data_IF_456066232722
#
_entry.id   IF_456066232722
#
_cell.length_a   1.000
_cell.length_b   1.000
_cell.length_c   1.000
_cell.angle_alpha   90.00
_cell.angle_beta   90.00
_cell.angle_gamma   90.00
#
_symmetry.space_group_name_H-M   'P 1'
#
loop_
_entity.id
_entity.type
_entity.pdbx_description
1 polymer ?
#
# COMPACT_ATOMS: atom_id res chain seq x y z
N UNK A 1 24.11 23.48 14.06
CA UNK A 1 24.51 24.32 12.90
C UNK A 1 22.80 24.07 12.16
N UNK A 2 21.17 24.99 12.50
CA UNK A 2 20.46 24.91 12.05
C UNK A 2 20.26 25.14 10.68
N UNK A 3 21.40 25.01 9.45
CA UNK A 3 21.09 24.99 7.99
C UNK A 3 21.10 23.83 7.45
N UNK A 4 21.13 22.50 7.68
CA UNK A 4 21.27 21.24 6.80
C UNK A 4 19.93 20.19 7.05
N UNK A 5 18.59 21.43 7.42
CA UNK A 5 17.46 20.17 7.40
C UNK A 5 16.40 20.57 6.16
N UNK A 6 17.19 21.54 5.14
CA UNK A 6 16.18 22.32 4.65
C UNK A 6 15.76 21.53 2.91
N UNK A 7 16.66 20.46 2.75
CA UNK A 7 16.67 20.09 1.30
C UNK A 7 15.74 18.67 1.01
N UNK A 8 15.05 18.41 1.59
CA UNK A 8 14.18 17.38 1.36
C UNK A 8 12.93 18.42 1.18
N UNK A 9 12.70 18.51 -0.37
CA UNK A 9 11.70 19.09 -0.44
C UNK A 9 10.40 17.99 -0.58
N UNK A 10 9.26 18.54 0.49
CA UNK A 10 8.21 17.41 0.80
C UNK A 10 7.35 17.66 -0.52
N UNK A 11 7.63 16.82 -1.46
CA UNK A 11 6.37 16.47 -2.54
C UNK A 11 5.22 16.18 -1.89
N UNK A 12 4.79 17.52 -1.40
CA UNK A 12 3.31 17.31 -1.00
C UNK A 12 2.47 16.96 -1.73
N UNK A 13 1.82 16.03 -2.28
CA UNK A 13 1.22 15.45 -2.69
C UNK A 13 -0.36 16.66 -2.39
N UNK A 14 -1.33 17.26 -3.28
CA UNK A 14 -2.46 18.14 -2.31
C UNK A 14 -3.45 17.39 -3.47
N UNK A 15 -4.91 17.20 -2.74
CA UNK A 15 -6.16 17.39 -3.23
C UNK A 15 -6.16 18.44 -4.44
N UNK A 16 -6.96 18.27 -5.23
CA UNK A 16 -7.28 19.89 -6.54
C UNK A 16 -8.44 20.34 -5.99
N UNK A 17 -8.46 21.54 -6.41
CA UNK A 17 -9.23 22.17 -5.37
C UNK A 17 -10.89 21.97 -5.82
N UNK A 18 -11.48 21.01 -6.67
CA UNK A 18 -12.24 20.90 -7.41
C UNK A 18 -12.61 19.15 -6.98
N UNK A 19 -11.44 18.35 -6.21
CA UNK A 19 -11.23 16.68 -6.25
C UNK A 19 -12.72 16.17 -5.72
N UNK A 20 -13.13 15.64 -6.13
CA UNK A 20 -14.24 14.43 -6.22
C UNK A 20 -13.88 13.56 -5.11
N UNK A 21 -14.98 12.73 -4.57
CA UNK A 21 -14.86 11.30 -3.92
C UNK A 21 -14.39 10.47 -4.78
N UNK A 22 -13.78 9.49 -4.57
CA UNK A 22 -13.24 8.60 -5.64
C UNK A 22 -15.03 7.37 -5.26
N UNK A 23 -15.30 7.16 -6.58
CA UNK A 23 -16.20 6.48 -6.63
C UNK A 23 -15.99 4.64 -5.86
N UNK A 24 -16.94 4.09 -5.87
CA UNK A 24 -16.45 2.73 -5.13
C UNK A 24 -15.64 2.17 -6.76
N UNK A 25 -14.28 0.92 -6.12
CA UNK A 25 -14.00 0.77 -6.97
C UNK A 25 -13.96 -0.47 -7.02
N UNK A 26 -13.56 -0.70 -8.57
CA UNK A 26 -13.90 -2.26 -8.95
C UNK A 26 -12.67 -2.56 -9.49
N UNK A 27 -11.74 -1.91 -9.91
CA UNK A 27 -10.06 -2.42 -9.86
C UNK A 27 -9.84 -2.59 -11.03
N UNK A 28 -10.23 -1.66 -12.06
CA UNK A 28 -9.54 -1.47 -13.38
C UNK A 28 -8.43 -0.09 -13.50
N UNK A 29 -7.12 -0.42 -13.59
CA UNK A 29 -6.22 0.45 -13.21
C UNK A 29 -5.17 0.62 -15.00
N UNK A 30 -5.27 1.99 -14.92
CA UNK A 30 -4.79 2.13 -16.26
C UNK A 30 -3.71 3.57 -16.25
N UNK A 31 -2.52 3.13 -16.95
CA UNK A 31 -1.94 3.94 -17.09
C UNK A 31 -1.76 4.31 -19.13
N UNK A 32 -2.05 5.87 -18.97
CA UNK A 32 -2.41 6.67 -20.26
C UNK A 32 -0.97 7.41 -20.35
N UNK A 33 -0.43 6.96 -21.34
CA UNK A 33 1.10 7.87 -21.36
C UNK A 33 1.61 8.58 -20.66
N UNK A 34 1.74 8.07 -19.47
CA UNK A 34 2.62 8.27 -18.34
C UNK A 34 3.83 8.44 -18.66
N UNK A 35 4.58 9.60 -18.10
CA UNK A 35 5.19 9.93 -18.01
C UNK A 35 5.94 10.69 -16.58
N UNK A 36 7.03 10.32 -15.44
CA UNK A 36 7.46 10.74 -14.88
C UNK A 36 8.71 10.82 -14.35
N UNK A 37 9.38 11.87 -13.54
CA UNK A 37 11.02 11.77 -13.14
C UNK A 37 10.10 12.55 -12.03
N UNK A 38 11.36 11.93 -10.96
CA UNK A 38 10.86 12.84 -9.47
C UNK A 38 12.04 14.02 -9.16
N UNK A 39 12.97 14.19 -10.29
CA UNK A 39 13.59 15.44 -10.19
C UNK A 39 13.77 15.59 -11.92
N UNK A 40 14.03 16.95 -12.05
CA UNK A 40 14.63 17.59 -13.57
C UNK A 40 15.72 16.75 -14.42
N UNK A 41 16.58 16.10 -13.48
CA UNK A 41 17.57 15.19 -13.67
C UNK A 41 17.72 13.71 -14.75
N UNK A 42 16.37 13.05 -14.38
CA UNK A 42 16.35 11.75 -14.44
C UNK A 42 14.69 11.50 -14.69
N UNK A 43 14.21 11.09 -15.82
CA UNK A 43 13.40 10.40 -16.31
C UNK A 43 13.40 9.02 -15.76
N UNK A 44 12.05 8.78 -15.33
CA UNK A 44 11.87 7.29 -14.76
C UNK A 44 11.16 6.78 -15.45
N UNK A 45 10.14 6.91 -15.90
CA UNK A 45 9.04 6.44 -16.77
C UNK A 45 8.78 7.32 -18.30
N UNK A 46 8.86 7.01 -19.54
CA UNK A 46 8.75 7.47 -20.23
C UNK A 46 7.72 6.67 -20.86
N UNK A 47 6.57 7.37 -21.67
CA UNK A 47 5.58 6.93 -22.15
C UNK A 47 5.18 5.47 -22.08
N UNK A 48 4.61 5.49 -20.59
CA UNK A 48 4.15 3.79 -20.14
C UNK A 48 2.85 4.05 -20.31
N UNK A 49 2.08 3.17 -21.18
CA UNK A 49 0.95 2.56 -20.99
C UNK A 49 0.58 1.15 -20.90
N UNK A 50 -0.48 0.79 -20.34
CA UNK A 50 -0.55 -0.13 -20.03
C UNK A 50 -2.01 -0.24 -19.46
N UNK A 51 -2.80 -1.07 -19.73
CA UNK A 51 -4.39 -1.68 -18.39
C UNK A 51 -4.18 -3.20 -17.76
N UNK A 52 -4.56 -2.69 -16.52
CA UNK A 52 -4.59 -3.94 -15.60
C UNK A 52 -6.42 -4.01 -15.51
N UNK A 53 -7.15 -5.45 -15.93
CA UNK A 53 -8.24 -5.31 -15.37
C UNK A 53 -8.72 -5.50 -14.35
N UNK A 54 -10.38 -5.43 -13.51
CA UNK A 54 -10.59 -5.92 -12.30
C UNK A 54 -10.40 -7.78 -12.21
N UNK A 55 -9.83 -7.58 -11.04
CA UNK A 55 -9.36 -9.12 -11.07
C UNK A 55 -8.77 -10.06 -11.37
N UNK A 56 -7.35 -9.12 -12.46
CA UNK A 56 -5.43 -9.62 -13.06
C UNK A 56 -5.12 -9.10 -11.78
N UNK A 57 -4.18 -10.65 -11.92
CA UNK A 57 -3.02 -10.22 -10.78
C UNK A 57 -1.63 -9.83 -11.53
N UNK A 58 -1.28 -8.83 -11.48
CA UNK A 58 -0.09 -8.26 -12.49
C UNK A 58 1.16 -8.34 -11.72
N UNK A 59 2.38 -8.86 -11.95
CA UNK A 59 3.64 -9.15 -11.87
C UNK A 59 4.99 -7.56 -12.56
N UNK A 60 5.07 -6.53 -11.88
CA UNK A 60 5.80 -5.84 -11.77
C UNK A 60 7.74 -6.67 -12.08
N UNK A 61 8.17 -7.37 -13.48
CA UNK A 61 9.70 -7.50 -13.29
C UNK A 61 10.25 -6.75 -13.94
N UNK A 62 11.51 -6.65 -13.38
CA UNK A 62 13.44 -5.81 -13.89
C UNK A 62 14.13 -5.85 -12.74
N UNK A 63 15.08 -5.20 -13.35
CA UNK A 63 16.00 -4.52 -12.52
C UNK A 63 16.06 -3.69 -11.17
N UNK A 64 16.99 -3.43 -10.17
CA UNK A 64 16.57 -1.94 -9.55
C UNK A 64 16.88 -1.06 -10.14
N UNK A 65 15.89 -0.17 -10.25
CA UNK A 65 15.91 1.11 -10.59
C UNK A 65 15.35 1.62 -12.05
N UNK A 66 14.85 0.02 -12.12
CA UNK A 66 13.33 0.33 -13.71
C UNK A 66 12.08 0.61 -13.71
N UNK A 67 11.78 1.20 -12.12
CA UNK A 67 11.27 2.13 -11.85
C UNK A 67 9.37 1.34 -11.77
N UNK A 68 9.84 -0.16 -11.24
CA UNK A 68 9.11 -0.77 -10.06
C UNK A 68 7.89 -0.22 -9.03
N UNK A 69 8.84 0.15 -8.31
CA UNK A 69 8.13 1.18 -7.16
C UNK A 69 7.92 2.54 -7.42
N UNK A 70 8.10 3.06 -8.58
CA UNK A 70 7.65 4.37 -9.06
C UNK A 70 6.15 3.95 -9.96
N UNK A 71 5.85 3.19 -10.10
CA UNK A 71 4.87 3.22 -10.81
C UNK A 71 3.81 2.39 -9.93
N UNK A 72 4.15 1.59 -8.32
CA UNK A 72 3.40 1.84 -7.24
C UNK A 72 2.92 3.03 -6.52
N UNK A 73 4.03 3.95 -6.19
CA UNK A 73 4.17 4.80 -5.79
C UNK A 73 3.16 6.02 -6.53
N UNK A 74 2.89 5.96 -7.42
CA UNK A 74 2.17 6.65 -8.88
C UNK A 74 0.51 6.04 -8.54
N UNK A 75 -0.15 4.75 -8.57
CA UNK A 75 -1.14 4.04 -8.36
C UNK A 75 -1.36 4.67 -7.07
N UNK A 76 -0.90 4.52 -5.85
CA UNK A 76 -1.07 5.16 -4.40
C UNK A 76 -1.01 6.76 -4.48
N UNK A 77 -0.94 7.49 -5.26
CA UNK A 77 -0.84 8.71 -5.69
C UNK A 77 0.15 9.55 -4.43
N UNK A 78 1.44 8.50 -4.27
CA UNK A 78 2.24 9.72 -3.73
C UNK A 78 3.22 10.64 -4.31
N UNK A 79 3.04 10.74 -5.85
CA UNK A 79 3.23 11.63 -6.66
C UNK A 79 2.37 11.41 -7.76
N UNK A 80 2.04 12.89 -7.97
CA UNK A 80 1.57 13.12 -9.10
C UNK A 80 2.04 12.73 -10.31
N UNK A 81 2.08 12.69 -11.82
CA UNK A 81 2.55 11.94 -13.10
C UNK A 81 3.13 13.75 -13.38
N UNK A 82 4.00 13.67 -14.47
CA UNK A 82 4.86 14.80 -15.34
C UNK A 82 3.80 15.07 -16.74
N UNK A 83 3.38 14.02 -16.96
CA UNK A 83 2.61 13.85 -18.51
C UNK A 83 1.72 12.84 -18.26
N UNK A 84 0.76 12.27 -19.64
CA UNK A 84 -0.23 11.40 -19.42
C UNK A 84 -0.96 11.15 -18.04
N UNK A 85 -1.67 10.39 -17.73
CA UNK A 85 -2.35 9.54 -16.83
C UNK A 85 -2.56 8.90 -16.19
N UNK A 86 -2.59 8.46 -14.79
CA UNK A 86 -3.05 7.09 -13.81
C UNK A 86 -4.93 7.10 -13.82
N UNK A 87 -5.39 6.35 -14.64
CA UNK A 87 -6.95 5.99 -14.29
C UNK A 87 -7.26 5.15 -13.16
N UNK A 88 -8.03 4.66 -12.46
CA UNK A 88 -8.74 3.86 -11.90
C UNK A 88 -10.43 3.80 -12.01
N UNK A 89 -11.11 3.02 -13.07
CA UNK A 89 -12.31 2.40 -13.35
C UNK A 89 -12.73 4.05 -14.19
N UNK A 90 -12.05 4.22 -15.17
CA UNK A 90 -11.65 5.11 -16.02
C UNK A 90 -11.42 6.73 -15.31
N UNK A 91 -11.66 6.61 -14.13
CA UNK A 91 -11.49 7.81 -13.14
C UNK A 91 -10.19 8.34 -13.23
N UNK A 92 -9.69 9.65 -13.19
CA UNK A 92 -8.35 10.51 -13.24
C UNK A 92 -7.97 10.47 -12.16
N UNK A 93 -7.37 9.32 -11.77
CA UNK A 93 -6.64 9.83 -9.81
C UNK A 93 -6.49 11.12 -9.54
N UNK A 94 -5.64 12.23 -10.10
CA UNK A 94 -6.06 13.26 -10.18
C UNK A 94 -7.11 14.14 -9.48
N UNK A 95 -8.12 13.98 -10.30
CA UNK A 95 -9.21 14.71 -9.65
C UNK A 95 -10.23 14.77 -8.87
N UNK A 96 -9.37 13.16 -7.82
CA UNK A 96 -10.07 12.61 -6.79
C UNK A 96 -9.61 13.52 -5.25
N UNK A 97 -10.23 12.56 -4.64
CA UNK A 97 -9.57 13.01 -3.49
C UNK A 97 -8.43 11.74 -2.90
N UNK A 98 -7.55 12.42 -1.97
CA UNK A 98 -6.20 11.22 -1.75
C UNK A 98 -6.95 10.29 -0.65
N UNK A 99 -8.01 10.67 0.28
CA UNK A 99 -8.17 9.91 1.34
C UNK A 99 -9.14 9.13 0.59
N UNK A 100 -10.35 9.47 -0.03
CA UNK A 100 -11.53 8.32 -0.57
C UNK A 100 -10.99 7.25 -1.64
N UNK A 101 -9.05 7.78 -2.18
CA UNK A 101 -8.58 6.91 -3.29
C UNK A 101 -8.04 5.40 -2.50
N UNK A 102 -7.39 6.26 -1.20
CA UNK A 102 -6.36 5.06 -0.41
C UNK A 102 -7.16 4.98 0.70
N UNK A 103 -8.60 4.89 0.99
CA UNK A 103 -9.41 3.98 1.97
C UNK A 103 -9.79 2.68 1.34
N UNK A 104 -9.67 2.44 -0.04
CA UNK A 104 -10.68 1.27 -1.27
C UNK A 104 -9.36 0.45 -1.39
N UNK A 105 -7.71 1.15 -1.12
CA UNK A 105 -6.17 0.02 -1.76
C UNK A 105 -6.01 -0.40 -0.22
N UNK A 106 -5.34 -1.49 -0.59
CA UNK A 106 -4.27 -2.00 0.36
C UNK A 106 -2.80 -1.86 0.00
N UNK A 107 -2.46 -1.29 0.40
CA UNK A 107 -0.46 -1.10 0.08
C UNK A 107 -0.27 -2.39 1.48
N UNK A 108 1.10 -3.02 0.77
CA UNK A 108 1.86 -3.58 1.66
C UNK A 108 3.11 -3.42 1.21
N UNK A 109 3.82 -2.94 2.12
CA UNK A 109 5.03 -1.97 1.90
C UNK A 109 6.42 -3.23 2.51
N UNK A 110 7.52 -3.41 1.65
CA UNK A 110 8.79 -4.24 2.43
C UNK A 110 8.95 -4.14 3.94
N UNK A 111 8.83 -2.95 4.40
CA UNK A 111 8.87 -3.12 5.70
C UNK A 111 7.55 -2.77 6.81
N UNK A 112 7.53 -3.87 6.96
CA UNK A 112 6.20 -4.53 7.77
C UNK A 112 6.32 -3.70 9.39
N UNK A 113 5.93 -2.76 9.49
CA UNK A 113 5.61 -1.95 10.78
C UNK A 113 4.50 -2.93 11.73
N UNK A 114 4.68 -3.19 12.71
CA UNK A 114 4.15 -3.08 14.09
C UNK A 114 4.08 -2.20 15.39
N UNK A 115 3.03 -2.31 15.19
CA UNK A 115 2.50 -1.08 16.28
C UNK A 115 2.61 -1.86 17.69
N UNK A 116 2.72 -0.98 19.22
CA UNK A 116 2.48 -1.47 20.60
C UNK A 116 0.89 -2.06 20.44
N UNK A 117 1.59 -3.22 21.20
CA UNK A 117 0.10 -3.62 21.54
C UNK A 117 -0.15 -5.00 21.54
N UNK A 118 -0.96 -5.94 21.12
CA UNK A 118 -1.21 -6.59 20.66
C UNK A 118 -1.35 -7.38 19.96
N UNK A 119 -1.55 -8.76 19.32
CA UNK A 119 -1.09 -9.24 17.80
C UNK A 119 -2.71 -8.82 16.83
N UNK A 120 -3.72 -8.95 18.00
CA UNK A 120 -5.09 -9.00 17.58
C UNK A 120 -5.23 -7.55 16.91
N UNK A 121 -4.84 -6.31 18.02
CA UNK A 121 -4.95 -4.96 17.91
C UNK A 121 -3.78 -4.73 16.58
N UNK A 122 -2.80 -5.51 16.55
CA UNK A 122 -2.27 -5.19 14.90
C UNK A 122 -2.83 -5.28 13.66
N UNK A 123 -3.56 -6.05 13.70
CA UNK A 123 -4.35 -6.98 12.35
C UNK A 123 -5.55 -5.97 12.44
N UNK A 124 -6.40 -6.18 13.71
CA UNK A 124 -7.64 -4.86 13.82
C UNK A 124 -7.25 -3.59 13.20
N UNK A 125 -6.32 -2.85 13.82
CA UNK A 125 -6.16 -1.46 12.48
C UNK A 125 -5.83 -1.57 10.92
N UNK A 126 -6.24 -2.50 10.68
CA UNK A 126 -7.14 -2.62 9.06
C UNK A 126 -8.45 -2.29 9.12
N UNK A 127 -9.50 -2.51 9.95
CA UNK A 127 -10.85 -2.16 10.12
C UNK A 127 -10.87 -2.07 11.54
N UNK A 128 -11.07 -0.95 11.92
CA UNK A 128 -11.04 -1.13 13.35
C UNK A 128 -12.40 -1.43 14.46
N UNK A 129 -13.61 -1.96 13.38
CA UNK A 129 -14.65 -2.09 13.73
C UNK A 129 -14.67 -3.89 12.99
N UNK A 130 -13.90 -4.37 12.97
CA UNK A 130 -13.25 -5.49 12.84
C UNK A 130 -14.08 -6.46 13.67
N UNK A 131 -14.75 -8.03 13.38
CA UNK A 131 -14.86 -8.78 14.68
C UNK A 131 -13.80 -9.84 14.91
N UNK A 132 -13.76 -10.42 16.19
CA UNK A 132 -12.24 -11.32 16.09
C UNK A 132 -12.51 -12.76 14.87
N UNK A 133 -13.52 -12.83 14.24
CA UNK A 133 -14.08 -14.03 13.98
C UNK A 133 -13.08 -13.16 12.17
N UNK A 134 -13.86 -12.23 11.77
CA UNK A 134 -12.95 -11.47 10.65
C UNK A 134 -11.10 -11.63 10.84
N UNK A 135 -10.76 -10.88 12.00
CA UNK A 135 -9.81 -10.88 12.25
C UNK A 135 -8.96 -12.04 11.92
N UNK A 136 -9.66 -13.45 12.96
CA UNK A 136 -8.91 -14.68 12.50
C UNK A 136 -9.08 -15.75 10.99
N UNK A 137 -9.96 -15.11 10.61
CA UNK A 137 -10.41 -15.33 9.04
C UNK A 137 -9.32 -14.50 8.23
N UNK A 138 -8.93 -13.48 8.02
CA UNK A 138 -7.83 -12.86 7.68
C UNK A 138 -6.78 -13.66 8.09
N UNK A 139 -6.30 -13.78 8.92
CA UNK A 139 -5.13 -14.46 9.48
C UNK A 139 -4.87 -15.83 8.59
N UNK A 140 -6.28 -16.75 8.97
CA UNK A 140 -6.00 -17.64 8.33
C UNK A 140 -5.60 -18.04 6.71
N UNK A 141 -6.47 -16.67 5.98
CA UNK A 141 -5.86 -16.76 4.78
C UNK A 141 -4.63 -16.21 4.19
N UNK A 142 -3.68 -16.00 5.54
CA UNK A 142 -2.27 -15.13 4.79
C UNK A 142 -1.39 -16.19 5.89
N UNK A 143 -1.87 -17.41 6.38
CA UNK A 143 -1.10 -18.16 6.81
C UNK A 143 -0.62 -17.84 8.81
N UNK A 144 -1.49 -16.77 8.69
CA UNK A 144 -0.68 -16.18 10.10
C UNK A 144 -0.98 -16.36 11.27
N UNK A 145 -2.17 -17.46 11.12
CA UNK A 145 -2.96 -18.28 12.54
C UNK A 145 -2.05 -19.41 12.50
N UNK A 146 -1.48 -19.83 11.95
CA UNK A 146 -0.69 -21.31 12.25
C UNK A 146 0.71 -21.05 12.91
N UNK A 147 1.34 -19.77 13.29
CA UNK A 147 2.10 -19.62 14.28
C UNK A 147 1.28 -18.49 15.59
N UNK A 148 0.76 -18.08 15.30
CA UNK A 148 -0.15 -16.97 16.33
C UNK A 148 -0.73 -18.34 17.24
N UNK A 149 -1.36 -19.09 17.14
CA UNK A 149 -2.06 -20.28 17.13
C UNK A 149 -1.24 -21.00 18.43
N UNK A 150 -0.05 -21.28 18.28
CA UNK A 150 1.31 -21.59 18.72
C UNK A 150 1.93 -21.03 20.39
N UNK A 151 1.59 -19.49 20.05
CA UNK A 151 1.90 -18.64 21.27
C UNK A 151 1.05 -18.34 22.91
N UNK A 152 1.80 -18.45 23.62
CA UNK A 152 0.75 -18.72 25.02
C UNK A 152 -0.35 -17.99 24.92
N UNK A 153 -0.35 -16.86 24.58
CA UNK A 153 -1.68 -15.78 24.68
C UNK A 153 -2.49 -15.85 22.97
N UNK A 154 -1.71 -16.12 22.51
CA UNK A 154 -2.17 -16.35 21.04
C UNK A 154 -2.38 -15.32 20.06
N UNK A 155 -3.82 -14.53 19.91
CA UNK A 155 -3.62 -13.44 19.41
C UNK A 155 -3.43 -12.25 20.45
N UNK A 156 -4.25 -12.47 21.50
CA UNK A 156 -3.60 -11.25 22.91
C UNK A 156 -1.90 -11.36 23.22
N UNK A 157 -1.20 -11.63 22.56
CA UNK A 157 0.46 -11.79 22.91
C UNK A 157 0.96 -10.46 22.47
N UNK A 158 1.29 -10.14 23.21
CA UNK A 158 1.62 -8.54 23.82
C UNK A 158 3.21 -8.56 22.27
N UNK A 159 3.34 -7.74 21.56
CA UNK A 159 4.50 -7.31 21.01
C UNK A 159 4.74 -5.87 21.22
N UNK A 160 6.36 -6.52 21.99
CA UNK A 160 7.11 -5.25 22.00
C UNK A 160 6.95 -4.23 21.14
N UNK A 161 8.09 -2.88 21.36
CA UNK A 161 8.13 -1.87 20.09
C UNK A 161 8.90 -2.75 18.82
N UNK A 162 8.20 -2.30 18.32
CA UNK A 162 8.50 -2.62 16.56
C UNK A 162 8.61 -4.39 16.54
N UNK A 163 7.74 -4.76 17.16
CA UNK A 163 7.28 -6.43 17.23
C UNK A 163 9.19 -7.15 17.50
N UNK A 164 10.30 -6.88 18.02
CA UNK A 164 10.87 -7.47 18.43
C UNK A 164 11.15 -8.67 18.34
N UNK A 165 9.83 -8.98 18.83
CA UNK A 165 10.10 -11.06 19.06
C UNK A 165 9.44 -11.77 18.16
N UNK A 166 9.26 -10.54 17.42
CA UNK A 166 8.54 -11.27 15.56
C UNK A 166 9.28 -11.74 14.90
N UNK A 167 9.85 -12.79 14.05
CA UNK A 167 10.22 -13.06 12.98
C UNK A 167 10.17 -11.88 11.58
N UNK A 168 11.18 -11.93 10.63
CA UNK A 168 10.45 -10.85 10.04
C UNK A 168 9.32 -11.53 9.01
N UNK A 169 9.60 -12.43 8.68
CA UNK A 169 7.87 -13.10 8.06
C UNK A 169 7.01 -13.38 8.89
N UNK A 170 6.99 -13.10 10.49
CA UNK A 170 6.23 -12.83 11.36
C UNK A 170 5.53 -11.81 11.19
N UNK A 171 5.88 -10.63 11.38
CA UNK A 171 5.49 -8.90 10.93
C UNK A 171 5.31 -9.15 9.50
N UNK A 172 5.73 -9.51 8.56
CA UNK A 172 4.89 -9.79 7.21
C UNK A 172 3.31 -10.05 6.75
N UNK A 173 3.61 -11.44 7.64
CA UNK A 173 2.13 -11.78 7.61
C UNK A 173 0.99 -11.22 8.41
N UNK A 174 1.45 -10.81 9.50
CA UNK A 174 0.56 -10.00 10.84
C UNK A 174 0.18 -8.55 9.55
N UNK A 175 1.48 -7.91 9.12
CA UNK A 175 1.08 -6.81 7.85
C UNK A 175 -0.04 -7.02 7.06
N UNK A 176 0.20 -8.19 6.48
CA UNK A 176 -0.64 -9.20 5.69
C UNK A 176 -2.30 -9.12 5.36
N UNK A 177 -2.31 -10.02 6.77
CA UNK A 177 -3.90 -9.81 7.49
C UNK A 177 -4.05 -8.98 7.69
N UNK A 178 -3.25 -7.50 8.29
CA UNK A 178 -4.27 -6.39 8.94
C UNK A 178 -4.68 -5.48 7.14
N UNK A 179 -3.79 -5.81 6.11
CA UNK A 179 -4.15 -5.16 4.95
C UNK A 179 -5.49 -5.82 4.39
N UNK A 180 -5.40 -7.09 4.14
CA UNK A 180 -6.70 -8.07 3.92
C UNK A 180 -7.73 -7.59 4.46
N UNK A 181 -7.89 -7.70 5.62
CA UNK A 181 -8.76 -7.11 6.56
C UNK A 181 -9.61 -6.03 6.12
N UNK A 182 -9.06 -4.85 5.97
CA UNK A 182 -9.54 -3.88 4.98
C UNK A 182 -9.93 -4.13 4.05
N UNK A 183 -10.46 -5.41 3.48
CA UNK A 183 -11.06 -5.93 1.68
C UNK A 183 -11.06 -4.47 0.75
N UNK A 184 -9.54 -4.71 0.18
CA UNK A 184 -9.15 -3.51 -0.74
C UNK A 184 -9.77 -4.26 -2.00
N UNK A 185 -10.14 -3.04 -2.68
CA UNK A 185 -10.74 -3.42 -4.06
C UNK A 185 -9.15 -3.03 -4.68
N UNK A 186 -7.82 -2.76 -4.73
CA UNK A 186 -6.90 -3.09 -5.17
C UNK A 186 -5.44 -3.52 -4.28
N UNK A 187 -4.99 -4.62 -4.08
CA UNK A 187 -4.23 -4.91 -3.33
C UNK A 187 -2.77 -4.70 -4.24
N UNK A 188 -1.71 -4.01 -3.45
CA UNK A 188 -0.48 -3.72 -4.07
C UNK A 188 0.76 -4.65 -3.43
N UNK A 189 1.52 -5.16 -3.31
CA UNK A 189 2.43 -6.29 -3.01
C UNK A 189 3.62 -5.34 -3.24
N UNK A 190 4.52 -4.24 -2.55
CA UNK A 190 5.96 -4.58 -2.89
C UNK A 190 7.17 -4.93 -2.06
N UNK A 191 7.75 -5.86 -3.01
CA UNK A 191 8.82 -6.64 -2.48
C UNK A 191 8.78 -7.21 -1.09
N UNK A 192 7.66 -8.10 -1.02
CA UNK A 192 6.55 -9.17 -0.30
C UNK A 192 7.33 -10.26 -0.38
N UNK A 193 8.49 -10.85 -1.29
CA UNK A 193 9.20 -11.85 -1.59
C UNK A 193 10.85 -11.35 -1.22
N UNK A 194 11.44 -11.47 -0.45
CA UNK A 194 13.40 -11.87 0.05
C UNK A 194 13.60 -13.15 0.60
#
# INVERSE_FOLDING_TARGET
>A
NEEDVNDYVKVTVKDAENAVKMPEIRGEVTFDHVNFSYDESKQILKDVSFTVKPGESVALVGPTGAGKSTIVNLISRFYNVNGGRVLIDGQDISQVTIHSLREQMGIMMQDSFIFSGDIEDNIRYGKLDATREEIVKASRTVCADEFISKMPDRYQTEVRERGSMLSQGQKQLISFARTLLSDPAILILDEATS
#
